data_IF_612719221639
#
_entry.id   IF_612719221639
#
_cell.length_a   1.000
_cell.length_b   1.000
_cell.length_c   1.000
_cell.angle_alpha   90.00
_cell.angle_beta   90.00
_cell.angle_gamma   90.00
#
_symmetry.space_group_name_H-M   'P 1'
#
loop_
_entity.id
_entity.type
_entity.pdbx_description
1 polymer ?
#
# COMPACT_ATOMS: atom_id res chain seq x y z
N UNK A 1 -12.67 -31.60 -7.43
CA UNK A 1 -11.09 -31.49 -7.39
C UNK A 1 -10.41 -31.04 -6.31
N UNK A 2 -9.27 -32.32 -6.31
CA UNK A 2 -8.59 -32.21 -4.91
C UNK A 2 -7.72 -31.00 -4.82
N UNK A 3 -7.96 -30.19 -3.51
CA UNK A 3 -6.72 -29.33 -2.98
C UNK A 3 -5.72 -30.56 -2.84
N UNK A 4 -4.59 -29.46 -3.52
CA UNK A 4 -3.62 -30.42 -2.86
C UNK A 4 -2.85 -29.41 -1.94
N UNK A 5 -3.78 -29.35 -0.47
CA UNK A 5 -2.76 -29.29 0.33
C UNK A 5 -1.16 -29.82 0.96
N UNK A 6 -0.26 -29.40 0.05
CA UNK A 6 0.79 -30.00 0.06
C UNK A 6 1.41 -29.62 1.68
N UNK A 7 1.59 -30.58 2.13
CA UNK A 7 2.34 -30.81 3.62
C UNK A 7 3.73 -29.96 3.68
N UNK A 8 3.68 -28.60 3.88
CA UNK A 8 4.84 -28.25 3.96
C UNK A 8 5.64 -28.47 4.91
N UNK A 9 6.68 -28.91 5.42
CA UNK A 9 7.58 -29.79 6.56
C UNK A 9 7.45 -28.76 7.96
N UNK A 10 6.31 -28.86 8.49
CA UNK A 10 6.36 -28.29 10.24
C UNK A 10 7.52 -28.75 10.98
N UNK A 11 8.47 -28.09 10.93
CA UNK A 11 9.23 -28.25 11.89
C UNK A 11 8.92 -29.21 13.17
N UNK A 12 8.80 -30.50 13.47
CA UNK A 12 7.86 -31.10 14.33
C UNK A 12 8.46 -30.62 16.04
N UNK A 13 9.63 -30.23 16.26
CA UNK A 13 9.52 -29.07 17.60
C UNK A 13 8.86 -27.65 17.71
N UNK A 14 8.11 -27.47 16.66
CA UNK A 14 7.53 -26.13 16.82
C UNK A 14 5.65 -26.41 17.10
N UNK A 15 5.31 -27.51 16.17
CA UNK A 15 3.57 -28.12 16.03
C UNK A 15 2.91 -27.61 17.37
N UNK A 16 3.65 -28.30 18.52
CA UNK A 16 2.79 -27.65 19.70
C UNK A 16 2.91 -26.40 20.57
N UNK A 17 3.95 -25.73 20.05
CA UNK A 17 4.25 -24.23 20.58
C UNK A 17 3.49 -22.87 20.15
N UNK A 18 2.71 -23.32 18.83
CA UNK A 18 1.88 -22.04 18.04
C UNK A 18 0.87 -22.57 17.56
N UNK A 19 0.08 -21.53 17.47
CA UNK A 19 -1.39 -21.57 16.91
C UNK A 19 -1.46 -21.67 15.62
N UNK A 20 -2.97 -22.50 15.19
CA UNK A 20 -2.34 -22.78 14.04
C UNK A 20 -3.31 -21.25 12.99
N UNK A 21 -3.36 -21.47 11.95
CA UNK A 21 -3.44 -20.36 11.17
C UNK A 21 -4.89 -20.07 10.96
N UNK A 22 -5.46 -20.78 11.07
CA UNK A 22 -6.99 -20.86 11.23
C UNK A 22 -7.60 -20.57 12.71
N UNK A 23 -6.63 -20.77 14.16
CA UNK A 23 -6.87 -20.17 14.98
C UNK A 23 -7.01 -18.91 15.08
N UNK A 24 -5.77 -18.22 14.44
CA UNK A 24 -5.47 -16.84 14.35
C UNK A 24 -6.46 -16.05 13.54
N UNK A 25 -6.69 -16.79 12.30
CA UNK A 25 -7.95 -16.46 11.54
C UNK A 25 -9.36 -16.32 12.43
N UNK A 26 -9.48 -17.30 13.08
CA UNK A 26 -10.72 -17.04 13.87
C UNK A 26 -10.94 -16.22 14.87
N UNK A 27 -9.91 -15.99 15.68
CA UNK A 27 -9.36 -14.99 16.60
C UNK A 27 -9.94 -13.98 16.13
N UNK A 28 -8.99 -13.22 14.45
CA UNK A 28 -9.00 -12.17 14.15
C UNK A 28 -10.49 -11.72 13.83
N UNK A 29 -11.59 -12.66 13.07
CA UNK A 29 -12.68 -12.40 12.70
C UNK A 29 -13.32 -12.20 14.05
N UNK A 30 -13.26 -12.74 15.32
CA UNK A 30 -14.04 -12.24 16.43
C UNK A 30 -14.14 -10.41 16.88
N UNK A 31 -12.74 -9.87 16.34
CA UNK A 31 -13.21 -8.41 16.25
C UNK A 31 -13.94 -7.80 15.49
N UNK A 32 -15.34 -7.02 16.00
CA UNK A 32 -15.76 -6.38 15.38
C UNK A 32 -15.51 -5.09 14.74
N UNK A 33 -14.61 -5.54 13.15
CA UNK A 33 -14.53 -4.46 12.75
C UNK A 33 -14.97 -3.23 12.22
N UNK A 34 -16.54 -4.22 11.51
CA UNK A 34 -17.56 -3.40 10.79
C UNK A 34 -18.32 -2.32 12.10
N UNK A 35 -18.27 -2.95 13.87
CA UNK A 35 -18.87 -1.75 14.46
C UNK A 35 -17.90 -0.72 14.82
N UNK A 36 -16.26 -0.63 14.96
CA UNK A 36 -15.13 -0.15 15.19
C UNK A 36 -15.17 0.94 13.59
N UNK A 37 -15.23 0.40 12.74
CA UNK A 37 -14.92 1.24 11.26
C UNK A 37 -16.79 2.17 11.32
N UNK A 38 -17.93 1.84 11.67
CA UNK A 38 -19.08 2.45 11.39
C UNK A 38 -18.66 3.66 12.40
N UNK A 39 -18.34 3.52 13.88
CA UNK A 39 -18.14 4.83 14.60
C UNK A 39 -17.14 5.37 14.43
N UNK A 40 -15.41 5.04 13.65
CA UNK A 40 -14.73 6.07 13.47
C UNK A 40 -14.88 6.39 12.16
N UNK A 41 -15.95 5.97 11.29
CA UNK A 41 -16.04 7.24 9.93
C UNK A 41 -17.52 7.76 10.23
N UNK A 42 -18.04 7.13 11.39
CA UNK A 42 -19.39 8.29 11.57
C UNK A 42 -21.01 7.66 10.58
N UNK A 43 -20.66 7.00 10.55
CA UNK A 43 -21.83 5.83 9.88
C UNK A 43 -22.61 5.10 10.65
N UNK A 44 -23.78 5.60 10.36
CA UNK A 44 -24.97 4.78 11.50
C UNK A 44 -25.57 4.14 9.93
N UNK A 45 -26.40 3.01 10.48
CA UNK A 45 -26.87 2.00 9.97
C UNK A 45 -28.60 2.42 10.43
N UNK A 46 -29.44 2.64 9.65
CA UNK A 46 -30.30 2.59 10.32
C UNK A 46 -31.31 2.82 9.09
N UNK A 47 -33.03 2.41 9.19
CA UNK A 47 -33.68 2.14 7.94
C UNK A 47 -33.74 1.52 6.57
N UNK A 48 -32.62 0.28 7.38
CA UNK A 48 -31.77 -0.54 5.97
C UNK A 48 -31.03 0.03 5.05
N UNK A 49 -30.33 1.24 5.46
CA UNK A 49 -29.64 1.79 4.45
C UNK A 49 -28.43 2.34 5.84
N UNK A 50 -27.09 2.84 4.61
CA UNK A 50 -25.45 3.78 5.81
C UNK A 50 -26.42 4.76 5.44
N UNK A 51 -25.42 5.80 6.66
CA UNK A 51 -26.08 7.58 6.23
C UNK A 51 -24.81 7.88 7.62
N UNK A 52 -23.84 8.78 6.63
CA UNK A 52 -23.01 9.80 7.32
C UNK A 52 -23.63 11.28 7.68
N UNK A 53 -23.74 11.19 8.74
CA UNK A 53 -23.52 12.88 8.74
C UNK A 53 -22.52 13.75 8.50
N UNK A 54 -22.58 14.12 7.79
CA UNK A 54 -21.27 15.41 7.02
C UNK A 54 -20.45 16.17 8.19
N UNK A 55 -21.85 17.01 9.30
CA UNK A 55 -21.66 17.84 9.98
C UNK A 55 -20.70 17.79 11.23
N UNK A 56 -20.70 16.26 11.62
CA UNK A 56 -19.69 15.53 12.27
C UNK A 56 -18.31 15.31 11.84
N UNK A 57 -17.83 15.33 10.58
CA UNK A 57 -16.70 15.36 9.38
C UNK A 57 -16.15 16.57 9.66
N UNK A 58 -14.93 16.85 10.87
CA UNK A 58 -14.24 18.23 11.04
C UNK A 58 -12.87 17.63 10.91
N UNK A 59 -12.29 18.92 10.59
CA UNK A 59 -10.17 18.65 10.14
C UNK A 59 -10.09 17.73 11.85
N UNK A 60 -10.67 18.16 12.95
CA UNK A 60 -10.14 17.42 13.96
C UNK A 60 -10.70 16.01 14.04
N UNK A 61 -12.03 15.89 13.86
CA UNK A 61 -12.60 14.21 13.22
C UNK A 61 -11.30 13.68 12.61
N UNK A 62 -10.82 14.26 11.10
CA UNK A 62 -10.06 13.67 10.59
C UNK A 62 -8.35 13.32 11.18
N UNK A 63 -8.05 14.11 11.94
CA UNK A 63 -6.67 14.14 12.45
C UNK A 63 -6.90 13.07 13.51
N UNK A 64 -7.97 12.75 14.15
CA UNK A 64 -8.30 11.86 15.35
C UNK A 64 -8.44 10.28 14.28
N UNK A 65 -8.96 10.26 13.07
CA UNK A 65 -9.66 8.98 12.13
C UNK A 65 -8.14 8.44 11.60
N UNK A 66 -7.20 9.39 10.94
CA UNK A 66 -5.60 9.08 10.92
C UNK A 66 -4.88 8.82 11.83
N UNK A 67 -4.55 9.18 12.78
CA UNK A 67 -4.15 8.96 14.13
C UNK A 67 -4.54 7.89 14.61
N UNK A 68 -5.58 6.81 14.67
CA UNK A 68 -6.20 5.83 14.80
C UNK A 68 -6.08 4.79 13.96
N UNK A 69 -6.61 5.26 12.80
CA UNK A 69 -5.97 4.18 11.37
C UNK A 69 -4.39 3.99 11.63
N UNK A 70 -4.15 4.75 11.81
CA UNK A 70 -2.00 4.63 11.74
C UNK A 70 -1.97 3.64 13.16
N UNK A 71 -2.60 3.76 14.22
CA UNK A 71 -2.44 2.59 15.48
C UNK A 71 -2.47 1.47 14.70
N UNK A 72 -3.66 1.17 14.53
CA UNK A 72 -4.14 0.17 14.01
C UNK A 72 -3.25 -0.39 12.80
N UNK A 73 -3.17 0.30 12.05
CA UNK A 73 -2.00 0.07 10.48
C UNK A 73 -0.66 -0.90 11.35
N UNK A 74 0.09 0.12 12.78
CA UNK A 74 0.89 -0.45 13.56
C UNK A 74 0.74 -1.93 13.85
N UNK A 75 -0.32 -2.31 14.99
CA UNK A 75 -1.05 -3.54 15.27
C UNK A 75 -0.87 -4.66 14.02
N UNK A 76 -1.12 -4.44 12.81
CA UNK A 76 -1.43 -5.31 12.10
C UNK A 76 0.06 -5.35 11.65
N UNK A 77 1.04 -4.60 11.32
CA UNK A 77 2.68 -4.70 10.96
C UNK A 77 2.99 -5.43 12.00
N UNK A 78 2.99 -4.88 13.10
CA UNK A 78 3.59 -6.62 14.36
C UNK A 78 3.04 -7.92 14.34
N UNK A 79 1.65 -8.31 13.71
CA UNK A 79 1.11 -9.42 13.48
C UNK A 79 1.92 -9.87 11.82
N UNK A 80 1.75 -8.85 11.07
CA UNK A 80 2.70 -9.46 9.94
C UNK A 80 3.78 -10.00 10.08
N UNK A 81 4.66 -9.29 11.16
CA UNK A 81 6.13 -9.42 11.49
C UNK A 81 6.48 -10.97 12.27
N UNK A 82 5.31 -10.72 13.46
CA UNK A 82 4.93 -12.16 14.41
C UNK A 82 4.81 -13.45 13.33
N UNK A 83 4.00 -13.49 11.83
CA UNK A 83 3.54 -14.52 11.17
C UNK A 83 4.47 -14.40 10.06
N UNK A 84 5.74 -14.13 9.66
CA UNK A 84 6.12 -13.89 8.87
C UNK A 84 6.66 -15.11 8.41
N UNK A 85 5.72 -15.95 8.00
CA UNK A 85 6.18 -17.79 7.72
C UNK A 85 5.35 -18.11 6.48
N UNK A 86 5.76 -19.14 5.68
CA UNK A 86 4.91 -19.69 4.59
C UNK A 86 3.73 -20.04 5.36
N UNK A 87 3.68 -20.52 6.35
CA UNK A 87 2.70 -20.83 7.23
C UNK A 87 1.51 -20.19 7.83
N UNK A 88 1.57 -18.91 7.75
CA UNK A 88 0.60 -17.90 7.83
C UNK A 88 0.33 -16.99 6.94
N UNK A 89 0.30 -17.98 5.65
CA UNK A 89 0.06 -17.02 4.04
C UNK A 89 -1.18 -16.47 3.90
N UNK A 90 -2.17 -16.98 4.77
CA UNK A 90 -3.75 -16.59 4.28
C UNK A 90 -4.13 -15.98 6.01
N UNK A 91 -3.55 -15.93 6.64
CA UNK A 91 -3.35 -14.69 7.36
C UNK A 91 -3.06 -13.60 7.02
N UNK A 92 -1.62 -13.74 6.54
CA UNK A 92 -0.86 -12.07 6.06
C UNK A 92 -1.64 -12.02 4.80
N UNK A 93 -2.26 -12.70 3.91
CA UNK A 93 -3.19 -11.94 3.00
C UNK A 93 -4.27 -11.51 3.40
N UNK A 94 -5.16 -11.55 4.52
CA UNK A 94 -6.19 -11.29 5.49
C UNK A 94 -5.53 -9.88 6.28
N UNK A 95 -4.57 -9.85 6.63
CA UNK A 95 -4.23 -8.95 7.52
C UNK A 95 -3.87 -7.81 5.98
N UNK A 96 -3.22 -7.86 5.22
CA UNK A 96 -2.53 -6.76 4.24
C UNK A 96 -4.08 -6.67 3.07
N UNK A 97 -5.05 -7.39 3.26
CA UNK A 97 -6.40 -7.01 2.74
C UNK A 97 -7.18 -5.84 3.28
N UNK A 98 -7.17 -6.14 5.02
CA UNK A 98 -7.57 -5.39 5.97
C UNK A 98 -6.78 -3.92 5.86
N UNK A 99 -5.16 -4.29 5.95
CA UNK A 99 -4.58 -2.56 5.56
C UNK A 99 -5.06 -1.61 4.65
N UNK A 100 -5.20 -2.49 3.14
CA UNK A 100 -5.66 -1.99 2.08
C UNK A 100 -7.23 -1.40 2.07
N UNK A 101 -8.19 -1.78 3.41
CA UNK A 101 -9.48 -1.34 3.45
C UNK A 101 -10.02 -0.51 4.42
N UNK A 102 -8.99 0.17 5.01
CA UNK A 102 -8.13 0.94 5.80
C UNK A 102 -7.71 2.02 5.53
N UNK A 103 -6.51 1.91 4.06
CA UNK A 103 -6.30 3.01 3.24
C UNK A 103 -7.77 3.42 2.76
N UNK A 104 -8.34 2.40 1.94
CA UNK A 104 -9.61 2.85 1.13
C UNK A 104 -10.51 4.03 2.03
N UNK A 105 -10.96 3.53 3.14
CA UNK A 105 -11.78 4.13 4.20
C UNK A 105 -11.52 5.80 4.40
N UNK A 106 -9.95 5.65 4.78
CA UNK A 106 -9.62 7.14 5.16
C UNK A 106 -9.39 7.88 3.63
N UNK A 107 -9.07 7.38 2.59
CA UNK A 107 -9.02 8.36 1.15
C UNK A 107 -10.34 8.70 0.69
N UNK A 108 -11.12 8.31 0.90
CA UNK A 108 -13.05 8.05 0.45
C UNK A 108 -13.21 9.27 1.82
N UNK A 109 -12.64 9.05 2.65
CA UNK A 109 -12.73 10.39 4.34
C UNK A 109 -12.30 11.78 3.52
N UNK A 110 -11.05 11.31 3.12
CA UNK A 110 -10.36 12.56 2.63
C UNK A 110 -10.84 13.34 1.47
N UNK A 111 -11.02 12.99 0.59
CA UNK A 111 -11.61 13.09 -0.57
C UNK A 111 -12.64 13.73 -0.18
N UNK A 112 -13.71 13.20 0.08
CA UNK A 112 -14.93 13.88 0.64
C UNK A 112 -15.37 15.07 1.12
N UNK A 113 -13.93 14.91 2.17
CA UNK A 113 -14.32 16.24 3.35
C UNK A 113 -13.86 17.77 2.61
N UNK A 114 -15.19 18.11 2.80
CA UNK A 114 -15.22 19.49 1.94
C UNK A 114 -14.01 20.23 2.78
N UNK A 115 -13.02 21.14 2.01
CA UNK A 115 -11.63 21.49 2.44
C UNK A 115 -12.16 22.97 2.66
N UNK A 116 -12.90 23.28 2.36
CA UNK A 116 -13.48 25.01 2.18
C UNK A 116 -13.80 25.40 3.91
N UNK A 117 -14.22 23.86 4.95
CA UNK A 117 -14.36 24.93 6.46
C UNK A 117 -13.71 24.96 7.09
N UNK A 118 -11.95 24.75 6.08
CA UNK A 118 -10.43 25.14 6.55
C UNK A 118 -9.99 26.70 6.52
N UNK A 119 -10.44 27.83 7.12
CA UNK A 119 -9.73 29.02 6.54
C UNK A 119 -8.27 28.94 6.34
N UNK A 120 -7.48 28.01 7.97
CA UNK A 120 -6.38 28.20 8.02
C UNK A 120 -5.52 27.16 7.02
N UNK A 121 -4.90 27.47 5.93
CA UNK A 121 -4.24 26.95 4.98
C UNK A 121 -3.08 25.71 5.45
N UNK A 122 -2.30 26.42 7.03
CA UNK A 122 -1.46 25.65 7.39
C UNK A 122 -2.37 24.77 7.88
N UNK A 123 -3.24 24.24 8.76
CA UNK A 123 -4.67 22.95 9.04
C UNK A 123 -4.61 22.24 8.11
N UNK A 124 -4.86 22.66 6.49
CA UNK A 124 -5.14 21.69 5.58
C UNK A 124 -3.82 20.97 5.04
N UNK A 125 -2.12 22.11 4.94
CA UNK A 125 -1.13 21.48 5.08
C UNK A 125 -0.55 20.01 6.19
N UNK A 126 -1.23 20.30 7.51
CA UNK A 126 -1.45 19.19 8.38
C UNK A 126 -1.64 18.06 8.23
N UNK A 127 -2.90 18.44 7.51
CA UNK A 127 -3.97 17.16 7.51
C UNK A 127 -3.82 16.19 6.36
N UNK A 128 -2.79 16.85 4.81
CA UNK A 128 -2.25 16.27 4.21
C UNK A 128 -1.25 15.53 4.73
N UNK A 129 0.07 16.34 5.28
CA UNK A 129 1.15 15.73 5.75
C UNK A 129 0.80 14.14 6.88
N UNK A 130 -0.40 14.17 7.85
CA UNK A 130 -0.55 13.45 8.43
C UNK A 130 -1.26 12.31 7.35
N UNK A 131 -2.10 12.73 6.80
CA UNK A 131 -2.63 11.54 5.48
C UNK A 131 -1.78 10.92 5.08
N UNK A 132 -0.50 11.45 4.42
CA UNK A 132 0.44 11.18 3.72
C UNK A 132 1.76 10.21 4.56
N UNK A 133 2.01 10.67 5.91
CA UNK A 133 3.05 9.60 6.84
C UNK A 133 1.76 8.21 7.06
N UNK A 134 0.22 8.57 6.98
CA UNK A 134 -0.32 7.18 7.65
C UNK A 134 -0.18 6.45 6.35
N UNK A 135 -0.30 7.12 5.17
CA UNK A 135 0.04 5.96 3.80
C UNK A 135 0.83 5.41 3.70
N UNK A 136 1.84 6.94 3.44
CA UNK A 136 3.24 5.80 3.19
C UNK A 136 3.40 4.69 4.50
N UNK A 137 3.56 4.58 5.99
CA UNK A 137 3.18 3.19 7.17
C UNK A 137 2.29 1.68 6.31
N UNK A 138 1.07 2.50 5.65
CA UNK A 138 0.36 1.57 5.21
C UNK A 138 1.21 0.65 4.36
N UNK A 139 1.75 1.39 3.07
CA UNK A 139 2.46 1.16 1.88
C UNK A 139 3.98 0.02 2.69
N UNK A 140 4.37 0.95 3.30
CA UNK A 140 5.67 0.27 4.21
C UNK A 140 5.52 -1.34 4.72
N UNK A 141 4.13 -1.16 5.10
CA UNK A 141 3.56 -2.34 6.07
C UNK A 141 3.17 -3.65 5.42
N UNK A 142 2.76 -3.54 4.23
CA UNK A 142 2.29 -4.13 3.13
C UNK A 142 3.66 -4.83 2.42
N UNK A 143 3.98 -3.84 2.45
CA UNK A 143 5.80 -3.99 1.45
C UNK A 143 6.53 -4.76 2.14
N UNK A 144 6.69 -4.77 3.26
CA UNK A 144 7.61 -5.73 4.26
C UNK A 144 7.03 -7.55 3.88
N UNK A 145 6.42 -7.66 2.96
CA UNK A 145 5.70 -9.30 3.29
C UNK A 145 6.13 -9.70 1.98
N UNK A 146 6.80 -10.35 1.79
CA UNK A 146 7.54 -10.32 0.47
C UNK A 146 7.26 -11.63 -0.49
N UNK A 147 6.62 -12.73 0.59
CA UNK A 147 6.32 -13.64 -0.47
C UNK A 147 5.19 -14.53 0.02
N UNK A 148 4.10 -13.73 0.48
CA UNK A 148 3.05 -14.22 0.49
C UNK A 148 1.73 -13.87 -0.44
N UNK A 149 1.87 -13.16 -0.99
CA UNK A 149 0.86 -12.49 -2.34
C UNK A 149 0.64 -11.36 -2.25
N UNK A 150 0.78 -10.43 -1.07
CA UNK A 150 0.74 -9.47 -0.05
C UNK A 150 0.67 -8.37 -0.68
N UNK A 151 1.82 -8.14 -2.01
CA UNK A 151 1.63 -7.11 -2.83
C UNK A 151 0.68 -6.97 -3.68
N UNK A 152 -0.06 -7.49 -4.28
CA UNK A 152 -1.77 -7.72 -4.83
C UNK A 152 -2.28 -6.50 -4.24
N UNK A 153 -2.27 -5.91 -2.83
CA UNK A 153 -3.16 -5.01 -2.24
C UNK A 153 -2.23 -4.43 -1.95
N UNK A 154 -0.96 -3.59 -2.67
CA UNK A 154 -0.29 -2.40 -2.73
C UNK A 154 -0.43 -2.42 -4.21
N UNK A 155 -1.15 -2.93 -5.56
CA UNK A 155 -1.32 -2.97 -6.36
C UNK A 155 -2.71 -2.17 -6.80
N UNK A 156 -3.00 -2.19 -5.33
CA UNK A 156 -5.11 -1.96 -5.42
C UNK A 156 -5.06 -0.89 -4.81
N UNK A 157 -3.80 0.06 -3.58
CA UNK A 157 -4.50 1.24 -3.12
C UNK A 157 -4.33 2.34 -4.31
N UNK A 158 -5.36 2.93 -3.40
CA UNK A 158 -5.71 4.79 -4.15
C UNK A 158 -4.45 5.59 -4.13
N UNK A 159 -4.06 5.86 -4.85
CA UNK A 159 -2.83 6.72 -4.86
C UNK A 159 -2.75 8.22 -6.00
N UNK A 160 -4.12 8.37 -5.70
CA UNK A 160 -4.47 9.64 -5.84
C UNK A 160 -4.55 11.06 -5.25
N UNK A 161 -4.54 10.76 -4.02
CA UNK A 161 -4.85 11.71 -2.95
C UNK A 161 -3.57 12.05 -2.11
N UNK A 162 -2.37 11.16 -1.81
CA UNK A 162 -1.49 11.39 -1.36
C UNK A 162 -0.56 12.83 -1.98
N UNK A 163 0.06 13.02 -1.52
CA UNK A 163 1.29 14.30 -2.19
C UNK A 163 2.10 13.78 -2.91
N UNK A 164 2.37 15.17 -4.32
CA UNK A 164 3.09 14.41 -5.30
C UNK A 164 4.78 13.94 -4.68
N UNK A 165 5.08 14.74 -3.69
CA UNK A 165 6.92 14.10 -2.77
C UNK A 165 6.31 13.12 -2.25
N UNK A 166 5.68 12.68 -1.89
CA UNK A 166 5.29 11.29 -0.94
C UNK A 166 4.90 10.14 -1.91
N UNK A 167 4.36 10.19 -3.04
CA UNK A 167 4.61 9.27 -4.33
C UNK A 167 5.93 8.84 -4.82
N UNK A 168 6.55 9.76 -4.93
CA UNK A 168 7.86 9.83 -5.23
C UNK A 168 8.77 8.83 -4.29
N UNK A 169 8.71 9.21 -2.96
CA UNK A 169 8.99 8.68 -2.04
C UNK A 169 8.75 7.23 -2.12
N UNK A 170 7.31 6.59 -2.33
CA UNK A 170 7.00 5.47 -2.16
C UNK A 170 7.59 4.54 -3.26
N UNK A 171 7.55 5.46 -4.49
CA UNK A 171 8.30 4.78 -5.40
C UNK A 171 9.63 4.68 -5.31
N UNK A 172 10.33 5.23 -5.18
CA UNK A 172 11.83 5.29 -4.71
C UNK A 172 12.40 3.79 -3.43
N UNK A 173 11.51 4.07 -2.79
CA UNK A 173 11.81 2.93 -1.57
C UNK A 173 11.17 1.78 -1.92
N UNK A 174 9.94 1.44 -3.07
CA UNK A 174 9.52 0.37 -4.16
C UNK A 174 10.88 0.06 -5.04
N UNK A 175 11.53 0.70 -5.53
CA UNK A 175 12.94 0.38 -5.84
C UNK A 175 13.72 -0.11 -5.45
N UNK A 176 14.21 0.53 -4.04
CA UNK A 176 15.78 0.44 -3.66
C UNK A 176 15.46 -0.56 -2.46
N UNK A 177 13.95 -1.22 -1.66
CA UNK A 177 13.99 -1.78 -0.83
C UNK A 177 14.59 -1.03 0.53
N UNK A 178 14.45 0.01 0.70
CA UNK A 178 14.60 1.19 1.72
C UNK A 178 13.52 1.12 2.60
N UNK A 179 13.76 0.49 3.74
CA UNK A 179 12.57 0.74 4.64
C UNK A 179 12.66 1.91 5.63
N UNK A 180 13.28 2.26 5.28
CA UNK A 180 13.81 3.80 6.45
C UNK A 180 13.16 5.03 6.03
N UNK A 181 11.89 5.39 7.05
CA UNK A 181 11.53 6.53 6.52
C UNK A 181 11.81 7.92 7.40
N UNK A 182 13.25 8.08 6.53
CA UNK A 182 14.22 8.99 7.13
C UNK A 182 13.12 10.70 6.81
N UNK A 183 12.49 11.34 7.23
CA UNK A 183 12.09 12.60 7.22
C UNK A 183 13.12 13.66 6.25
N UNK A 184 14.23 13.45 6.26
CA UNK A 184 15.38 14.30 5.16
C UNK A 184 14.90 13.78 3.82
N UNK A 185 13.92 12.65 3.44
CA UNK A 185 13.51 12.32 2.30
C UNK A 185 12.14 13.47 1.88
N UNK A 186 11.17 13.71 2.86
CA UNK A 186 10.06 14.74 2.96
C UNK A 186 10.13 16.02 2.04
N UNK A 187 11.83 16.97 2.00
CA UNK A 187 12.12 17.58 1.60
C UNK A 187 12.78 17.79 -0.20
N UNK A 188 13.15 16.09 -0.43
CA UNK A 188 13.81 16.15 -1.57
C UNK A 188 13.06 16.86 -2.96
N UNK A 189 14.17 17.85 -4.16
CA UNK A 189 13.21 18.24 -4.80
C UNK A 189 13.03 16.98 -6.33
N UNK A 190 11.52 17.38 -6.46
CA UNK A 190 11.19 16.57 -8.22
C UNK A 190 12.47 16.50 -8.68
N UNK A 191 13.79 17.12 -9.22
CA UNK A 191 14.70 17.10 -10.25
C UNK A 191 15.69 15.97 -9.33
N UNK A 192 15.73 16.02 -7.96
CA UNK A 192 16.70 15.31 -7.21
C UNK A 192 15.94 13.45 -6.99
N UNK A 193 14.79 13.16 -7.12
CA UNK A 193 14.22 12.18 -7.69
C UNK A 193 14.40 11.84 -8.84
N UNK A 194 14.31 12.40 -9.98
CA UNK A 194 14.39 12.42 -11.41
C UNK A 194 16.15 11.57 -11.41
N UNK A 195 16.84 12.49 -10.91
CA UNK A 195 17.88 12.59 -10.93
C UNK A 195 18.71 10.59 -10.52
N UNK A 196 17.89 10.40 -9.45
CA UNK A 196 18.33 9.23 -8.81
C UNK A 196 18.03 8.08 -9.37
N UNK A 197 16.45 7.77 -10.35
CA UNK A 197 15.64 7.20 -10.35
C UNK A 197 15.85 6.74 -11.88
N UNK A 198 16.64 7.48 -12.45
CA UNK A 198 17.63 7.63 -13.98
C UNK A 198 19.04 7.12 -13.74
N UNK A 199 19.30 6.88 -12.48
CA UNK A 199 20.95 6.55 -12.47
C UNK A 199 20.50 4.83 -12.70
N UNK A 200 22.11 4.82 -13.56
CA UNK A 200 21.81 3.48 -14.31
C UNK A 200 22.38 2.41 -12.99
N UNK A 201 22.94 2.75 -12.10
CA UNK A 201 23.07 2.02 -10.96
C UNK A 201 21.98 1.39 -10.51
N UNK A 202 20.91 2.41 -9.79
CA UNK A 202 19.54 1.84 -9.50
C UNK A 202 19.03 1.41 -10.40
N UNK A 203 18.84 1.35 -11.60
CA UNK A 203 17.90 0.74 -12.85
C UNK A 203 18.56 -1.07 -12.74
N UNK A 204 20.10 -1.17 -12.63
CA UNK A 204 20.39 -2.60 -12.47
C UNK A 204 20.28 -3.17 -11.47
N UNK A 205 20.34 -2.81 -10.16
CA UNK A 205 19.67 -3.24 -8.47
C UNK A 205 17.78 -3.55 -9.06
N UNK A 206 17.31 -2.74 -9.07
CA UNK A 206 15.98 -2.50 -9.68
C UNK A 206 15.81 -4.49 -10.37
N UNK A 207 16.13 -3.99 -11.81
CA UNK A 207 16.16 -5.58 -12.60
C UNK A 207 16.78 -7.15 -11.67
N UNK A 208 17.73 -6.73 -11.23
CA UNK A 208 18.03 -7.74 -10.29
C UNK A 208 17.27 -8.05 -9.35
N UNK A 209 16.59 -7.45 -8.63
CA UNK A 209 15.22 -7.76 -7.59
C UNK A 209 13.78 -8.11 -8.31
N UNK A 210 13.81 -7.52 -9.19
CA UNK A 210 12.39 -8.21 -10.20
C UNK A 210 12.73 -9.73 -10.59
N UNK A 211 14.27 -9.99 -11.35
CA UNK A 211 14.31 -10.88 -11.54
C UNK A 211 14.60 -12.02 -10.58
N UNK A 212 14.58 -11.88 -9.16
CA UNK A 212 14.56 -12.46 -7.79
C UNK A 212 13.40 -12.72 -7.69
N UNK A 213 12.52 -12.37 -7.39
CA UNK A 213 10.95 -12.37 -7.47
C UNK A 213 10.42 -13.62 -7.05
N UNK A 214 9.95 -14.35 -6.27
CA UNK A 214 9.10 -15.35 -6.69
C UNK A 214 7.62 -15.30 -7.19
N UNK A 215 7.07 -16.08 -7.58
CA UNK A 215 5.52 -15.92 -8.51
C UNK A 215 5.30 -14.26 -9.30
N UNK A 216 4.15 -13.87 -8.95
CA UNK A 216 3.88 -12.83 -9.29
C UNK A 216 3.90 -11.04 -8.68
N UNK A 217 4.76 -11.48 -7.61
CA UNK A 217 5.10 -10.61 -6.90
C UNK A 217 5.45 -9.38 -7.80
N UNK A 218 6.84 -9.47 -8.39
CA UNK A 218 7.25 -8.64 -9.75
C UNK A 218 6.06 -8.08 -10.62
N UNK A 219 5.07 -8.78 -10.72
CA UNK A 219 3.76 -8.18 -11.69
C UNK A 219 3.12 -7.46 -10.45
N UNK A 220 2.83 -7.78 -9.74
CA UNK A 220 1.73 -6.91 -8.76
C UNK A 220 2.91 -5.47 -8.53
N UNK A 221 4.27 -6.04 -8.10
CA UNK A 221 4.80 -4.08 -7.97
C UNK A 221 4.99 -3.40 -9.11
N UNK A 222 4.89 -3.79 -10.64
CA UNK A 222 4.90 -3.30 -11.66
C UNK A 222 3.42 -2.45 -12.00
N UNK A 223 2.26 -3.43 -11.53
CA UNK A 223 1.14 -2.69 -11.37
C UNK A 223 0.86 -1.82 -10.81
N UNK A 224 1.37 -1.68 -9.25
CA UNK A 224 1.48 -0.87 -8.53
C UNK A 224 2.01 0.50 -8.75
N UNK A 225 3.08 0.58 -9.94
CA UNK A 225 3.85 1.66 -10.57
C UNK A 225 2.84 2.14 -11.64
N UNK A 226 2.25 1.23 -12.40
CA UNK A 226 1.23 1.72 -13.61
C UNK A 226 -0.02 2.56 -12.70
N UNK A 227 -0.45 1.70 -11.69
CA UNK A 227 -1.50 2.22 -10.88
C UNK A 227 -1.22 3.96 -10.11
N UNK A 228 0.05 4.07 -10.04
CA UNK A 228 0.66 5.28 -9.43
C UNK A 228 0.28 6.15 -10.26
N UNK A 229 0.87 5.95 -11.60
CA UNK A 229 1.03 6.83 -12.99
C UNK A 229 -0.14 7.22 -13.17
N UNK A 230 -1.57 6.02 -13.15
CA UNK A 230 -2.70 6.14 -13.53
C UNK A 230 -3.36 7.31 -12.95
N UNK A 231 -2.88 7.28 -11.45
CA UNK A 231 -3.93 8.00 -10.60
C UNK A 231 -3.81 9.41 -10.55
N UNK A 232 -2.66 9.88 -11.19
CA UNK A 232 -2.00 11.44 -11.62
C UNK A 232 -2.40 12.14 -12.37
N UNK A 233 -2.62 13.20 -12.19
CA UNK A 233 -2.97 14.70 -13.62
C UNK A 233 -2.13 15.30 -14.16
N UNK A 234 -2.19 15.71 -15.30
CA UNK A 234 -1.28 17.04 -15.61
C UNK A 234 -0.54 17.49 -14.70
N UNK A 235 -0.75 17.40 -13.57
CA UNK A 235 0.10 18.48 -12.26
C UNK A 235 1.23 17.66 -12.26
N UNK A 236 1.07 16.30 -12.23
CA UNK A 236 2.18 15.69 -11.95
C UNK A 236 2.97 14.75 -13.04
N UNK A 237 2.69 15.87 -14.25
CA UNK A 237 3.40 14.88 -15.63
C UNK A 237 5.16 14.33 -15.80
N UNK A 238 5.56 14.87 -15.14
CA UNK A 238 6.63 14.37 -14.33
C UNK A 238 7.27 12.96 -14.06
N UNK A 239 6.43 12.89 -13.01
CA UNK A 239 5.81 11.67 -12.25
C UNK A 239 5.90 10.68 -13.42
N UNK A 240 4.28 10.88 -14.06
CA UNK A 240 3.84 9.78 -15.22
C UNK A 240 4.94 9.74 -15.95
N UNK A 241 5.90 10.60 -16.60
CA UNK A 241 6.92 10.48 -17.52
C UNK A 241 7.73 9.20 -17.32
N UNK A 242 8.37 9.68 -16.06
CA UNK A 242 9.59 8.92 -15.50
C UNK A 242 8.81 7.60 -15.54
N UNK A 243 7.85 7.13 -14.84
CA UNK A 243 7.28 5.96 -14.35
C UNK A 243 6.72 5.10 -15.08
N UNK A 244 6.60 5.74 -16.78
CA UNK A 244 6.49 5.44 -18.10
C UNK A 244 7.61 4.95 -18.61
N UNK A 245 8.98 5.51 -18.71
CA UNK A 245 10.29 5.53 -19.05
C UNK A 245 10.60 4.10 -18.39
N UNK A 246 10.57 4.15 -16.70
CA UNK A 246 10.95 2.75 -15.54
C UNK A 246 10.41 2.11 -16.28
N UNK A 247 8.91 1.78 -16.62
CA UNK A 247 8.12 0.63 -17.04
C UNK A 247 8.39 -0.08 -18.62
N UNK A 248 8.67 0.78 -19.37
CA UNK A 248 9.09 0.61 -20.32
C UNK A 248 10.52 -0.37 -20.68
N UNK A 249 11.70 0.60 -20.09
CA UNK A 249 12.82 -0.05 -20.32
C UNK A 249 12.58 -1.61 -19.43
N UNK A 250 11.68 -1.32 -18.18
CA UNK A 250 11.95 -3.11 -17.30
C UNK A 250 11.21 -3.54 -19.12
N UNK A 251 10.27 -3.55 -19.26
CA UNK A 251 9.36 -4.15 -19.74
C UNK A 251 9.36 -4.83 -20.87
N UNK A 252 10.35 -3.81 -22.23
CA UNK A 252 10.58 -4.13 -23.41
C UNK A 252 12.08 -4.18 -23.52
N UNK A 253 13.02 -3.15 -22.86
CA UNK A 253 14.57 -3.36 -23.21
C UNK A 253 14.78 -4.38 -22.41
N UNK A 254 14.87 -4.58 -21.01
CA UNK A 254 15.82 -5.62 -20.34
C UNK A 254 15.41 -7.19 -21.07
N UNK A 255 16.47 -7.68 -21.81
CA UNK A 255 16.56 -9.11 -22.58
C UNK A 255 15.91 -9.96 -21.44
N UNK A 256 16.02 -10.11 -19.74
CA UNK A 256 15.69 -11.03 -18.93
C UNK A 256 14.30 -10.78 -18.66
N UNK A 257 13.67 -10.27 -19.26
CA UNK A 257 12.05 -10.08 -18.48
C UNK A 257 11.13 -9.93 -19.59
N UNK A 258 11.40 -11.06 -21.18
CA UNK A 258 10.63 -10.90 -21.66
C UNK A 258 9.15 -11.73 -21.57
N UNK A 259 9.22 -12.17 -20.82
CA UNK A 259 7.72 -12.85 -19.37
C UNK A 259 6.87 -11.78 -19.66
N UNK A 260 7.43 -10.93 -18.91
CA UNK A 260 6.52 -9.58 -18.51
C UNK A 260 6.16 -8.62 -19.57
N UNK A 261 6.80 -8.92 -21.11
CA UNK A 261 5.96 -7.81 -21.98
C UNK A 261 4.50 -7.93 -22.12
N UNK A 262 4.60 -9.38 -22.16
CA UNK A 262 2.66 -9.35 -22.67
C UNK A 262 1.78 -8.79 -21.17
N UNK A 263 2.27 -8.85 -20.34
CA UNK A 263 1.94 -8.25 -18.86
C UNK A 263 1.80 -6.91 -18.94
N UNK A 264 2.98 -6.63 -19.60
CA UNK A 264 3.41 -4.74 -19.63
C UNK A 264 2.48 -4.09 -20.78
N UNK A 265 2.54 -4.78 -21.75
CA UNK A 265 1.39 -4.19 -22.63
C UNK A 265 0.02 -3.97 -22.35
N UNK A 266 -0.48 -4.84 -21.62
CA UNK A 266 -1.91 -4.65 -21.24
C UNK A 266 -1.70 -3.21 -19.75
N UNK A 267 -0.69 -3.12 -18.91
CA UNK A 267 -0.18 -1.70 -18.26
C UNK A 267 -0.71 -0.81 -18.93
N UNK A 268 0.82 -0.38 -20.41
CA UNK A 268 0.99 0.34 -21.26
C UNK A 268 -0.47 0.93 -21.85
N UNK A 269 -1.41 0.06 -22.06
CA UNK A 269 -3.10 0.66 -22.59
C UNK A 269 -4.01 1.37 -21.78
N UNK A 270 -3.25 1.28 -20.37
CA UNK A 270 -4.06 1.74 -19.19
C UNK A 270 -3.57 3.10 -19.29
N UNK A 271 -2.21 3.64 -19.29
CA UNK A 271 -1.70 4.83 -19.25
C UNK A 271 -1.56 5.53 -20.32
#
# INVERSE_FOLDING_TARGET
>A
MLDEEGEEDEDIANVGANLFESDLISLLNQIPFSKIFEQVLCIQYQNNDYHQNKTYITHHHLFRMFAFFTTIIKLLKQGLKTYDSPRYRQLTKRLSALIKDIVQYANDQWEEFDKNQINDVSILKKLQLEFDCFFLRAVLCIFSSRRLGAWQYLASLPYDLISSNTLWQIFYILHTDCMQIDMHVSNRSTHDWINELNSSQLCTKFEEKLSSMPGDESYFLLTTFANMALARTEQDYDFVKITTIDLFQIGFLSEKHKILVQKMLDLFCQI
#
